data_IF_432377762566
#
_entry.id   IF_432377762566
#
_cell.length_a   1.000
_cell.length_b   1.000
_cell.length_c   1.000
_cell.angle_alpha   90.00
_cell.angle_beta   90.00
_cell.angle_gamma   90.00
#
_symmetry.space_group_name_H-M   'P 1'
#
loop_
_entity.id
_entity.type
_entity.pdbx_description
1 polymer ?
#
# COMPACT_ATOMS: atom_id res chain seq x y z
N UNK A 1 -29.39 -4.02 -4.36
CA UNK A 1 -28.65 -4.57 -5.79
C UNK A 1 -28.01 -6.03 -5.64
N UNK A 2 -27.58 -6.60 -6.38
CA UNK A 2 -27.04 -8.12 -6.56
C UNK A 2 -25.27 -7.08 -6.52
N UNK A 3 -24.56 -8.00 -6.09
CA UNK A 3 -23.06 -7.63 -5.72
C UNK A 3 -22.26 -7.98 -7.50
N UNK A 4 -21.76 -6.76 -7.70
CA UNK A 4 -21.09 -6.81 -9.53
C UNK A 4 -20.51 -8.11 -9.38
N UNK A 5 -20.72 -8.59 -10.26
CA UNK A 5 -19.77 -10.20 -10.99
C UNK A 5 -18.54 -9.95 -10.57
N UNK A 6 -17.91 -10.56 -9.80
CA UNK A 6 -16.16 -10.63 -10.20
C UNK A 6 -16.24 -10.78 -11.82
N UNK A 7 -15.02 -10.17 -12.39
CA UNK A 7 -14.18 -10.21 -13.35
C UNK A 7 -14.01 -11.82 -13.92
N UNK A 8 -14.54 -12.55 -14.81
CA UNK A 8 -13.78 -13.46 -15.07
C UNK A 8 -11.67 -13.88 -15.41
N UNK A 9 -11.62 -14.61 -15.23
CA UNK A 9 -10.22 -14.80 -14.96
C UNK A 9 -9.73 -14.30 -16.19
N UNK A 10 -9.85 -14.43 -17.30
CA UNK A 10 -9.32 -13.76 -18.61
C UNK A 10 -9.07 -11.66 -18.28
N UNK A 11 -10.37 -11.05 -17.61
CA UNK A 11 -10.68 -9.82 -17.65
C UNK A 11 -9.68 -9.63 -16.46
N UNK A 12 -9.25 -10.45 -15.14
CA UNK A 12 -8.78 -9.95 -14.15
C UNK A 12 -7.13 -10.12 -14.52
N UNK A 13 -6.42 -11.04 -15.30
CA UNK A 13 -5.39 -10.88 -15.98
C UNK A 13 -4.82 -9.69 -16.97
N UNK A 14 -6.18 -9.17 -17.68
CA UNK A 14 -6.24 -8.04 -18.39
C UNK A 14 -5.89 -6.98 -17.65
N UNK A 15 -6.76 -6.45 -16.28
CA UNK A 15 -6.57 -5.62 -15.49
C UNK A 15 -5.23 -5.54 -14.88
N UNK A 16 -5.05 -6.91 -14.60
CA UNK A 16 -3.42 -6.72 -13.64
C UNK A 16 -2.14 -6.61 -14.57
N UNK A 17 -2.01 -6.84 -16.14
CA UNK A 17 -1.68 -6.30 -16.90
C UNK A 17 -1.43 -4.91 -16.97
N UNK A 18 -2.42 -4.25 -16.94
CA UNK A 18 -2.83 -2.76 -17.39
C UNK A 18 -2.43 -1.89 -16.43
N UNK A 19 -2.74 -2.23 -15.22
CA UNK A 19 -2.36 -2.03 -13.96
C UNK A 19 -0.59 -1.74 -13.16
N UNK A 20 -0.08 -3.11 -13.70
CA UNK A 20 1.17 -3.30 -13.52
C UNK A 20 2.07 -1.92 -15.08
N UNK A 21 1.55 -2.17 -16.12
CA UNK A 21 2.30 -1.37 -16.42
C UNK A 21 1.66 0.47 -16.60
N UNK A 22 0.45 1.08 -16.02
CA UNK A 22 0.68 2.43 -15.51
C UNK A 22 1.29 2.04 -14.49
N UNK A 23 1.39 1.72 -13.54
CA UNK A 23 2.00 2.00 -12.24
C UNK A 23 3.62 1.93 -12.32
N UNK A 24 4.21 1.13 -13.55
CA UNK A 24 5.59 1.30 -14.01
C UNK A 24 6.07 2.24 -15.01
N UNK A 25 5.33 3.15 -15.17
CA UNK A 25 4.96 4.32 -15.95
C UNK A 25 5.31 5.65 -15.18
N UNK A 26 4.56 5.38 -13.90
CA UNK A 26 4.80 6.14 -13.07
C UNK A 26 5.82 6.00 -11.79
N UNK A 27 7.31 4.89 -12.48
CA UNK A 27 8.29 4.29 -11.67
C UNK A 27 8.06 3.46 -10.26
N UNK A 28 6.89 3.31 -10.10
CA UNK A 28 6.30 2.05 -9.14
C UNK A 28 6.95 1.24 -9.91
N UNK A 29 5.97 -0.32 -8.85
CA UNK A 29 6.42 -1.45 -8.98
C UNK A 29 5.57 -2.47 -8.58
N UNK A 30 4.95 -3.30 -9.72
CA UNK A 30 4.21 -4.10 -9.25
C UNK A 30 4.82 -5.64 -9.17
N UNK A 31 4.42 -6.46 -8.26
CA UNK A 31 5.11 -7.49 -7.66
C UNK A 31 3.35 -8.89 -8.00
N UNK A 32 3.75 -9.45 -9.04
CA UNK A 32 2.41 -10.46 -9.21
C UNK A 32 3.32 -11.85 -8.67
N UNK A 33 2.05 -12.13 -7.07
CA UNK A 33 2.73 -12.93 -6.26
C UNK A 33 1.84 -14.91 -6.42
N UNK A 34 2.01 -15.62 -6.29
CA UNK A 34 1.17 -16.75 -6.61
C UNK A 34 0.49 -17.28 -5.20
N UNK A 35 1.47 -16.90 -3.82
CA UNK A 35 1.02 -17.31 -2.70
C UNK A 35 1.27 -16.05 -1.90
N UNK A 36 0.82 -16.46 -0.07
CA UNK A 36 1.57 -15.73 1.15
C UNK A 36 3.06 -15.62 1.04
N UNK A 37 3.38 -17.07 1.04
CA UNK A 37 4.84 -17.17 1.04
C UNK A 37 5.78 -16.58 -0.04
N UNK A 38 5.01 -16.29 -1.14
CA UNK A 38 6.21 -15.47 -2.03
C UNK A 38 5.78 -13.93 -1.74
N UNK A 39 4.41 -13.37 -1.40
CA UNK A 39 4.30 -12.05 -0.75
C UNK A 39 5.84 -12.10 0.03
N UNK A 40 5.37 -12.46 1.14
CA UNK A 40 6.52 -12.38 2.29
C UNK A 40 7.80 -12.66 1.83
N UNK A 41 8.42 -13.62 1.22
CA UNK A 41 9.78 -13.29 0.74
C UNK A 41 10.00 -11.90 -0.21
N UNK A 42 9.10 -11.76 -1.18
CA UNK A 42 9.32 -10.46 -1.90
C UNK A 42 9.39 -9.00 -0.70
N UNK A 43 8.59 -9.09 0.17
CA UNK A 43 8.82 -7.93 1.14
C UNK A 43 9.95 -8.50 2.03
N UNK A 44 10.66 -9.08 2.12
CA UNK A 44 11.36 -9.21 2.99
C UNK A 44 12.57 -9.12 1.94
N UNK A 45 13.07 -9.39 0.73
CA UNK A 45 13.97 -8.74 -0.35
C UNK A 45 14.01 -7.59 -0.42
N UNK A 46 12.48 -6.76 -0.77
CA UNK A 46 12.64 -4.98 -0.28
C UNK A 46 13.07 -4.51 0.79
N UNK A 47 12.72 -5.07 1.96
CA UNK A 47 13.70 -4.82 3.47
C UNK A 47 14.73 -4.65 3.37
N UNK A 48 15.32 -5.87 2.74
CA UNK A 48 16.44 -6.42 2.64
C UNK A 48 17.49 -4.75 1.98
N UNK A 49 17.12 -5.26 0.82
CA UNK A 49 17.36 -3.47 0.25
C UNK A 49 17.55 -2.26 0.52
N UNK A 50 16.81 -1.88 1.39
CA UNK A 50 16.47 -0.94 2.56
C UNK A 50 17.52 -0.69 3.43
N UNK A 51 18.67 -1.72 3.66
CA UNK A 51 19.14 -1.65 4.51
C UNK A 51 18.89 -2.88 5.89
N UNK A 52 17.78 -3.06 5.97
CA UNK A 52 17.00 -4.28 7.15
C UNK A 52 16.35 -3.04 7.53
N UNK A 53 15.86 -3.88 9.01
CA UNK A 53 14.95 -3.19 10.30
C UNK A 53 13.68 -2.85 10.59
N UNK A 54 13.22 -2.71 11.01
CA UNK A 54 11.82 -2.97 11.24
C UNK A 54 10.51 -2.41 10.48
N UNK A 55 9.41 -2.49 10.00
CA UNK A 55 8.43 -2.39 9.18
C UNK A 55 7.46 -1.82 9.63
N UNK A 56 7.20 -0.42 9.71
CA UNK A 56 5.59 -0.03 9.91
C UNK A 56 4.25 -0.66 9.41
N UNK A 57 3.45 -1.21 9.94
CA UNK A 57 2.43 -2.20 9.57
C UNK A 57 1.02 -1.20 9.80
N UNK A 58 0.06 -1.28 9.02
CA UNK A 58 -1.05 -1.50 9.71
C UNK A 58 -1.37 -3.02 10.25
N UNK A 59 -2.93 -2.86 11.54
CA UNK A 59 -2.97 -3.77 11.96
C UNK A 59 -3.15 -5.12 11.05
N UNK A 60 -2.16 -6.46 11.69
CA UNK A 60 -2.64 -7.83 9.93
C UNK A 60 -3.59 -8.17 9.91
N UNK A 61 -5.52 -7.83 10.39
CA UNK A 61 -6.76 -8.09 9.63
C UNK A 61 -6.62 -7.07 8.97
N UNK A 62 -5.80 -5.80 8.91
CA UNK A 62 -6.67 -4.95 8.03
C UNK A 62 -5.62 -4.94 6.54
N UNK A 63 -4.52 -5.55 6.72
CA UNK A 63 -3.65 -6.06 5.19
C UNK A 63 -4.06 -6.99 4.48
N UNK A 64 -5.70 -7.27 4.85
CA UNK A 64 -6.34 -8.23 3.66
C UNK A 64 -6.37 -9.67 3.11
N UNK A 65 -4.91 -9.49 3.63
CA UNK A 65 -4.18 -10.95 3.31
C UNK A 65 -3.91 -11.63 4.76
N UNK A 66 -4.71 -12.88 4.87
CA UNK A 66 -5.14 -13.11 6.52
C UNK A 66 -3.56 -13.57 7.12
N UNK A 67 -2.58 -13.88 6.51
CA UNK A 67 -1.45 -14.50 7.15
C UNK A 67 -0.54 -14.23 7.18
N UNK A 68 0.10 -13.20 6.25
CA UNK A 68 0.94 -12.07 5.69
C UNK A 68 2.07 -11.60 6.31
N UNK A 69 1.29 -10.85 7.39
CA UNK A 69 1.83 -10.36 8.82
C UNK A 69 2.86 -11.63 10.09
N UNK A 70 1.97 -12.51 9.90
CA UNK A 70 2.11 -13.84 10.79
C UNK A 70 3.63 -14.37 10.74
N UNK A 71 3.60 -14.53 8.91
CA UNK A 71 4.58 -14.95 8.70
C UNK A 71 5.86 -13.92 8.39
N UNK A 72 5.66 -13.13 8.11
CA UNK A 72 6.66 -11.99 8.08
C UNK A 72 7.59 -11.69 9.91
N UNK A 73 7.06 -11.76 10.86
CA UNK A 73 6.94 -12.21 12.12
C UNK A 73 7.60 -13.41 12.37
N UNK A 74 7.08 -14.54 12.05
CA UNK A 74 7.56 -15.96 12.54
C UNK A 74 9.21 -16.01 11.58
N UNK A 75 9.53 -15.40 9.99
CA UNK A 75 10.18 -15.69 9.39
C UNK A 75 11.32 -14.43 9.86
N UNK A 76 11.41 -13.83 11.42
CA UNK A 76 12.01 -13.18 11.61
C UNK A 76 11.93 -11.49 11.82
N UNK A 77 11.13 -10.77 10.82
CA UNK A 77 10.83 -9.89 10.76
C UNK A 77 10.27 -8.83 11.44
N UNK A 78 10.60 -7.70 12.61
CA UNK A 78 10.46 -6.82 13.16
C UNK A 78 9.22 -5.82 12.97
N UNK A 79 7.84 -5.86 13.42
CA UNK A 79 6.55 -5.32 12.92
C UNK A 79 6.37 -4.40 13.87
N UNK A 80 5.97 -3.57 13.56
CA UNK A 80 6.10 -1.77 14.45
C UNK A 80 4.77 -1.64 13.97
N UNK A 81 3.81 -1.24 15.03
CA UNK A 81 2.20 -0.50 14.73
C UNK A 81 2.45 1.27 14.86
N UNK A 82 1.48 1.46 14.66
CA UNK A 82 1.59 3.34 14.18
C UNK A 82 0.47 4.16 15.27
N UNK A 83 0.46 3.29 16.26
CA UNK A 83 -0.63 3.93 17.34
C UNK A 83 0.20 5.26 18.31
N UNK A 84 -0.29 6.28 17.65
CA UNK A 84 0.09 7.35 18.54
C UNK A 84 -0.63 8.08 19.54
N UNK A 85 0.14 8.38 20.89
CA UNK A 85 -0.38 8.94 21.75
C UNK A 85 -1.49 10.09 21.53
N UNK A 86 -2.23 10.25 22.12
CA UNK A 86 -3.33 11.23 22.39
C UNK A 86 -2.43 13.28 23.26
N UNK A 87 -1.51 12.22 24.05
CA UNK A 87 -0.53 13.57 24.81
C UNK A 87 0.47 14.12 23.22
N UNK A 88 0.52 15.29 23.31
CA UNK A 88 1.55 15.72 22.46
C UNK A 88 3.15 15.49 22.73
N UNK A 89 3.51 14.90 23.80
CA UNK A 89 4.68 15.24 24.12
C UNK A 89 5.19 13.56 23.74
N UNK A 90 4.38 12.45 24.23
CA UNK A 90 4.24 11.39 23.53
C UNK A 90 4.07 11.22 22.61
N UNK A 91 3.38 11.59 21.93
CA UNK A 91 3.26 11.73 20.48
C UNK A 91 4.76 12.34 19.77
N UNK A 92 5.17 12.85 20.00
CA UNK A 92 6.63 13.51 19.09
C UNK A 92 7.68 12.37 19.58
N UNK A 93 7.31 11.93 20.97
CA UNK A 93 8.57 10.62 20.71
C UNK A 93 8.63 9.85 19.80
N UNK A 94 7.28 9.57 20.43
CA UNK A 94 6.37 8.39 19.21
C UNK A 94 7.09 8.28 17.47
N UNK A 95 6.74 9.32 17.30
CA UNK A 95 7.01 10.05 15.61
C UNK A 95 8.62 9.56 15.55
N UNK A 96 9.47 10.44 16.54
CA UNK A 96 10.93 9.75 16.74
C UNK A 96 11.51 8.52 16.76
N UNK A 97 10.82 8.12 16.94
CA UNK A 97 11.02 6.75 17.34
C UNK A 97 10.65 6.00 16.15
N UNK A 98 9.68 6.29 15.07
CA UNK A 98 9.09 6.08 13.70
C UNK A 98 9.97 6.53 12.70
N UNK A 99 11.22 7.67 12.81
CA UNK A 99 11.62 8.26 12.16
C UNK A 99 12.38 7.80 10.66
N UNK A 100 13.23 6.66 11.15
CA UNK A 100 14.26 5.89 10.89
C UNK A 100 13.72 4.29 10.06
N UNK A 101 12.36 4.38 10.37
CA UNK A 101 11.73 3.24 9.76
C UNK A 101 11.76 3.41 8.47
N UNK A 102 12.24 2.50 7.59
CA UNK A 102 12.45 2.61 6.06
C UNK A 102 11.43 1.98 5.46
N UNK A 103 10.34 1.56 5.65
CA UNK A 103 9.48 0.33 4.98
C UNK A 103 7.94 0.46 5.79
N UNK A 104 7.00 0.61 4.64
CA UNK A 104 5.51 0.69 5.22
C UNK A 104 4.66 -0.12 4.48
N UNK A 105 4.04 -0.81 5.31
CA UNK A 105 2.98 -1.82 4.89
C UNK A 105 1.58 -2.10 5.16
N UNK A 106 1.32 -1.55 4.41
CA UNK A 106 -0.68 -1.60 4.06
C UNK A 106 -1.21 -2.61 3.53
N UNK A 107 -2.21 -2.53 3.59
CA UNK A 107 -3.63 -3.56 2.69
C UNK A 107 -3.67 -2.14 1.30
N UNK A 108 -4.54 -2.65 0.72
CA UNK A 108 -5.16 -1.90 -0.05
C UNK A 108 -6.68 -1.89 -0.46
N UNK A 109 -7.76 -0.75 -0.43
CA UNK A 109 -8.97 -1.76 -0.65
C UNK A 109 -9.27 -1.64 -1.95
N UNK A 110 -8.82 -1.19 -3.12
CA UNK A 110 -8.68 -1.73 -4.56
C UNK A 110 -7.63 -1.01 -5.23
N UNK A 111 -7.65 -1.23 -6.45
CA UNK A 111 -6.18 -0.85 -7.62
C UNK A 111 -7.33 -0.35 -9.00
N UNK A 112 -6.66 0.78 -9.01
CA UNK A 112 -7.24 1.17 -10.52
C UNK A 112 -6.47 1.29 -11.80
N UNK A 113 -6.77 0.06 -12.66
CA UNK A 113 -5.67 -0.14 -13.97
C UNK A 113 -5.73 0.75 -15.22
N UNK A 114 -6.86 1.70 -15.32
CA UNK A 114 -6.31 2.90 -16.11
C UNK A 114 -5.62 3.95 -15.86
N UNK A 115 -4.69 3.85 -14.28
CA UNK A 115 -3.70 4.89 -13.85
C UNK A 115 -2.72 4.14 -12.85
N UNK A 116 -2.83 2.81 -12.48
CA UNK A 116 -1.78 2.03 -12.03
C UNK A 116 -1.99 2.45 -10.66
N UNK A 117 -3.14 3.50 -9.61
CA UNK A 117 -3.29 3.71 -8.40
C UNK A 117 -4.04 2.62 -7.74
N UNK A 118 -3.29 2.78 -6.37
CA UNK A 118 -4.13 2.01 -5.28
C UNK A 118 -4.94 3.06 -4.56
N UNK A 119 -5.73 2.28 -4.41
CA UNK A 119 -7.08 3.24 -3.10
C UNK A 119 -6.80 2.69 -1.86
N UNK A 120 -6.35 3.57 -0.68
CA UNK A 120 -6.34 2.97 0.65
C UNK A 120 -7.64 3.97 1.63
N UNK A 121 -8.03 3.34 2.36
CA UNK A 121 -9.23 3.85 3.47
C UNK A 121 -8.20 3.82 4.65
N UNK A 122 -8.43 4.84 5.29
CA UNK A 122 -7.88 5.58 7.04
C UNK A 122 -8.80 5.05 7.88
N UNK A 123 -8.84 4.35 8.98
CA UNK A 123 -9.54 4.27 10.16
C UNK A 123 -8.43 3.75 10.98
N UNK A 124 -9.25 2.93 12.08
CA UNK A 124 -8.92 1.71 12.93
C UNK A 124 -8.04 1.10 12.32
N UNK A 125 -7.42 0.81 13.14
CA UNK A 125 -6.48 -0.47 12.12
C UNK A 125 -5.38 0.43 10.90
N UNK A 126 -5.60 1.18 10.79
CA UNK A 126 -5.55 1.74 9.12
C UNK A 126 -4.85 3.26 9.18
N UNK A 127 -3.55 3.27 9.86
CA UNK A 127 -3.14 4.77 10.10
C UNK A 127 -2.45 5.27 8.74
N UNK A 128 -2.43 6.51 8.11
CA UNK A 128 -1.98 7.14 7.35
C UNK A 128 -0.85 6.97 7.42
N UNK A 129 -0.03 7.05 8.50
CA UNK A 129 1.32 7.31 8.65
C UNK A 129 2.14 6.59 7.97
N UNK A 130 1.59 4.65 7.88
CA UNK A 130 1.97 4.09 7.29
C UNK A 130 2.55 4.20 5.73
N UNK A 131 1.37 5.31 5.59
CA UNK A 131 1.96 5.08 3.28
C UNK A 131 2.51 6.13 3.35
N UNK A 132 2.73 7.15 4.65
CA UNK A 132 2.81 8.44 4.31
C UNK A 132 5.01 8.66 4.69
N UNK A 133 5.26 8.52 5.99
CA UNK A 133 5.86 8.49 6.40
C UNK A 133 7.30 7.41 5.96
N UNK A 134 7.20 6.45 5.92
CA UNK A 134 8.74 5.54 5.69
C UNK A 134 8.92 6.25 3.97
N UNK A 135 9.98 5.99 3.53
CA UNK A 135 10.46 5.83 2.05
C UNK A 135 10.13 5.40 1.43
N UNK A 136 9.76 3.96 1.68
CA UNK A 136 9.61 2.35 0.94
C UNK A 136 7.99 2.39 1.45
N UNK A 137 7.23 2.48 0.40
CA UNK A 137 5.56 2.24 0.55
C UNK A 137 5.19 1.03 -0.01
N UNK A 138 5.07 -0.14 0.34
CA UNK A 138 4.57 -1.66 -0.23
C UNK A 138 3.30 -1.66 0.28
N UNK A 139 2.42 -1.93 -0.37
CA UNK A 139 0.70 -2.37 -0.38
C UNK A 139 0.29 -3.86 -0.94
N UNK A 140 -0.38 -4.37 -0.01
CA UNK A 140 -1.02 -5.60 -0.12
C UNK A 140 -2.17 -5.50 -1.36
N UNK A 141 -2.22 -5.95 -2.37
CA UNK A 141 -3.47 -5.96 -3.48
C UNK A 141 -3.70 -7.26 -4.24
N UNK A 142 -5.02 -7.62 -3.36
CA UNK A 142 -5.64 -9.08 -4.15
C UNK A 142 -6.06 -8.15 -5.21
N UNK A 143 -5.67 -9.23 -6.24
CA UNK A 143 -5.93 -8.91 -8.08
C UNK A 143 -7.55 -9.27 -8.24
N UNK A 144 -8.52 -9.34 -7.16
CA UNK A 144 -9.38 -9.61 -7.12
C UNK A 144 -10.30 -7.94 -6.61
N UNK A 145 -9.22 -7.05 -6.32
CA UNK A 145 -10.03 -6.03 -5.54
C UNK A 145 -9.34 -4.74 -6.88
N UNK A 146 -9.22 -5.64 -8.54
CA UNK A 146 -8.93 -4.90 -9.73
C UNK A 146 -10.13 -4.25 -10.37
N UNK A 147 -10.02 -3.08 -10.88
CA UNK A 147 -11.36 -2.10 -10.82
C UNK A 147 -10.60 -1.83 -12.25
N UNK A 148 -11.58 -1.37 -13.27
CA UNK A 148 -11.06 -0.68 -14.96
C UNK A 148 -10.62 0.57 -14.52
N UNK A 149 -11.56 1.58 -13.61
CA UNK A 149 -11.04 3.20 -13.14
C UNK A 149 -11.46 3.61 -11.92
N UNK A 150 -11.55 4.40 -11.47
CA UNK A 150 -12.08 5.20 -10.10
C UNK A 150 -13.61 5.09 -10.52
N UNK A 151 -14.49 5.62 -11.22
CA UNK A 151 -15.83 5.38 -11.48
C UNK A 151 -16.00 3.83 -11.42
N UNK A 152 -15.67 2.70 -11.58
CA UNK A 152 -16.23 1.76 -11.93
C UNK A 152 -15.88 0.83 -10.23
N UNK A 153 -14.75 1.71 -9.53
CA UNK A 153 -14.71 1.09 -8.36
C UNK A 153 -15.65 1.96 -7.50
N UNK A 154 -16.36 3.16 -7.76
CA UNK A 154 -16.96 4.00 -6.72
C UNK A 154 -18.68 3.49 -6.97
N UNK A 155 -18.78 2.99 -8.52
CA UNK A 155 -20.14 1.96 -8.69
C UNK A 155 -20.40 0.52 -8.00
N UNK A 156 -19.54 0.68 -7.76
CA UNK A 156 -19.04 -1.28 -6.74
C UNK A 156 -19.32 -0.80 -5.81
N UNK A 157 -18.83 0.24 -5.11
CA UNK A 157 -18.54 0.90 -3.98
C UNK A 157 -18.88 1.96 -3.46
N UNK A 158 -20.25 2.30 -3.40
CA UNK A 158 -21.13 3.80 -3.22
C UNK A 158 -20.77 4.12 -1.64
N UNK A 159 -20.41 3.51 -0.89
CA UNK A 159 -20.38 3.35 0.57
C UNK A 159 -18.50 3.69 0.57
N UNK A 160 -17.68 3.57 -0.13
CA UNK A 160 -16.35 3.21 0.40
C UNK A 160 -15.98 4.88 0.65
N UNK A 161 -16.43 5.84 0.25
CA UNK A 161 -16.11 7.20 0.74
C UNK A 161 -16.17 7.67 2.04
N UNK A 162 -17.16 6.98 2.41
CA UNK A 162 -17.67 7.26 3.98
C UNK A 162 -17.37 6.20 5.43
N UNK A 163 -16.53 5.50 4.71
CA UNK A 163 -16.28 3.93 5.89
C UNK A 163 -15.41 4.24 6.69
N UNK A 164 -14.31 5.49 6.45
CA UNK A 164 -13.27 5.61 7.31
C UNK A 164 -12.94 6.87 6.88
N UNK A 165 -11.96 7.63 7.88
CA UNK A 165 -11.64 9.05 8.75
C UNK A 165 -10.86 9.78 7.52
N UNK A 166 -10.12 8.36 6.17
CA UNK A 166 -10.11 9.29 4.75
C UNK A 166 -10.18 8.14 3.82
N UNK A 167 -10.04 8.14 2.62
CA UNK A 167 -10.15 7.78 1.25
C UNK A 167 -8.47 8.78 0.57
N UNK A 168 -7.78 7.89 0.56
CA UNK A 168 -6.72 8.19 -0.27
C UNK A 168 -6.65 7.30 -1.23
N UNK A 169 -6.13 8.32 -2.82
CA UNK A 169 -5.62 6.98 -3.90
C UNK A 169 -4.20 7.83 -4.22
N UNK A 170 -3.41 6.45 -3.99
CA UNK A 170 -1.97 6.84 -4.54
C UNK A 170 -1.72 6.40 -5.66
N UNK A 171 -1.06 7.44 -6.37
CA UNK A 171 -1.08 7.30 -7.93
C UNK A 171 0.52 7.36 -8.20
N UNK A 172 1.64 6.48 -7.83
CA UNK A 172 2.86 5.89 -7.79
C UNK A 172 3.53 6.85 -6.78
N UNK A 173 4.87 6.45 -6.87
CA UNK A 173 5.93 7.67 -5.66
C UNK A 173 5.90 8.64 -5.52
N UNK A 174 6.05 9.71 -4.39
CA UNK A 174 5.85 10.79 -4.56
C UNK A 174 7.38 12.05 -5.35
N UNK A 175 6.24 13.00 -5.85
CA UNK A 175 7.44 13.79 -7.09
C UNK A 175 6.91 15.09 -6.68
N UNK A 176 7.60 15.60 -6.28
CA UNK A 176 7.69 17.41 -5.92
C UNK A 176 8.52 18.03 -7.48
N UNK A 177 8.03 18.62 -8.30
CA UNK A 177 8.84 19.91 -9.13
C UNK A 177 8.77 21.20 -8.46
N UNK A 178 10.44 20.95 -8.38
CA UNK A 178 10.89 22.43 -7.50
C UNK A 178 10.54 23.54 -8.71
N UNK A 179 10.28 24.42 -8.65
CA UNK A 179 10.61 26.12 -9.64
C UNK A 179 11.93 26.06 -9.93
N UNK A 180 12.51 25.31 -9.96
CA UNK A 180 13.86 25.18 -10.40
C UNK A 180 13.89 24.05 -11.37
N UNK A 181 12.57 23.14 -11.79
CA UNK A 181 13.04 22.04 -12.60
C UNK A 181 13.44 21.06 -12.34
N UNK A 182 14.15 21.15 -10.78
CA UNK A 182 14.36 19.71 -10.67
C UNK A 182 13.79 18.71 -9.58
N UNK A 183 13.29 17.46 -10.41
CA UNK A 183 12.41 16.79 -9.86
C UNK A 183 13.17 15.84 -8.19
N UNK A 184 12.64 16.71 -7.24
CA UNK A 184 13.52 15.76 -6.12
C UNK A 184 11.93 14.94 -5.59
N UNK A 185 12.39 13.72 -5.63
CA UNK A 185 11.83 12.39 -5.33
C UNK A 185 11.55 12.18 -3.56
N UNK A 186 10.34 12.21 -3.13
CA UNK A 186 10.03 12.04 -1.20
C UNK A 186 10.23 13.12 -0.67
N UNK A 187 9.98 13.94 -0.85
CA UNK A 187 9.36 15.65 0.06
C UNK A 187 8.66 15.39 0.78
N UNK A 188 7.49 14.96 0.39
CA UNK A 188 5.93 14.64 0.66
C UNK A 188 5.32 13.30 1.48
N UNK A 189 6.20 12.55 0.91
CA UNK A 189 6.02 11.06 0.77
C UNK A 189 6.80 9.92 0.39
N UNK A 190 6.20 8.90 0.25
CA UNK A 190 7.18 7.34 -0.27
C UNK A 190 8.16 7.76 -1.70
N UNK A 191 9.38 7.57 -1.56
CA UNK A 191 10.03 7.96 -2.89
C UNK A 191 10.20 6.27 -3.70
N UNK A 192 9.33 5.49 -3.10
CA UNK A 192 9.47 4.16 -3.81
C UNK A 192 8.05 3.57 -3.57
N UNK A 193 7.31 3.10 -4.50
CA UNK A 193 5.57 2.26 -4.14
C UNK A 193 5.94 1.20 -4.97
N UNK A 194 5.48 -0.08 -4.24
CA UNK A 194 5.54 -1.14 -4.30
C UNK A 194 4.03 -1.89 -4.29
N UNK A 195 3.70 -2.54 -5.10
CA UNK A 195 2.11 -3.36 -5.14
C UNK A 195 2.04 -4.65 -5.04
N UNK A 196 2.07 -5.84 -4.05
CA UNK A 196 1.91 -6.96 -3.81
C UNK A 196 0.68 -7.23 -4.45
N UNK A 197 0.62 -8.14 -5.75
CA UNK A 197 -0.47 -8.32 -6.37
C UNK A 197 -0.91 -9.77 -5.44
N UNK A 198 -2.01 -10.31 -5.10
CA UNK A 198 -1.88 -11.59 -4.38
C UNK A 198 -3.01 -12.20 -5.34
N UNK A 199 -3.38 -13.43 -5.35
CA UNK A 199 -4.36 -14.03 -5.92
C UNK A 199 -5.59 -13.74 -5.93
#
# INVERSE_FOLDING_TARGET
MPAPLAPGGFALKSLARRFSEELAALTGRAHMVASADEAVSTIQEIVARTGGGPILCWDAAELGEGDVASKLVSGGTTILGYELASDPDERRRALAELDPVQVGLTGAMAGLADTGSIVLASGAGRGRLVSLLPPVHIALLSRRRLYPSLPSFLEAHPGSVTQGSNLVIITGPSRTADIEMTLTHGVHGPREVHVILTP
#
